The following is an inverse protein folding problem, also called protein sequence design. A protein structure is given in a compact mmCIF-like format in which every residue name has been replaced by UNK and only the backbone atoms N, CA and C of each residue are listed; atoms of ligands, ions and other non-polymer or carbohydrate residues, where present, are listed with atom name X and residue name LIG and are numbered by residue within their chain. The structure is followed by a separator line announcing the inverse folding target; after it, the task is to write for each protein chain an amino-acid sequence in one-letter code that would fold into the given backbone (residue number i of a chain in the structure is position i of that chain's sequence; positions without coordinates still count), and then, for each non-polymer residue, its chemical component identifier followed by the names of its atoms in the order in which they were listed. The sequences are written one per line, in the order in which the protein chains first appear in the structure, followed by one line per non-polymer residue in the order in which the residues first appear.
data_IF_222158922945
#
_entry.id   IF_222158922945
#
_cell.length_a   1.000
_cell.length_b   1.000
_cell.length_c   1.000
_cell.angle_alpha   90.00
_cell.angle_beta   90.00
_cell.angle_gamma   90.00
#
_symmetry.space_group_name_H-M   'P 1'
#
loop_
_entity.id
_entity.type
_entity.pdbx_description
1 polymer ?
#
# COMPACT_ATOMS: atom_id res chain seq x y z
N UNK A 1 -13.64 -17.50 -96.39
CA UNK A 1 -14.28 -16.45 -95.65
C UNK A 1 -14.58 -17.14 -94.06
N UNK A 2 -13.34 -16.72 -93.26
CA UNK A 2 -11.99 -15.89 -92.14
C UNK A 2 -12.02 -16.80 -91.26
N UNK A 3 -10.48 -16.49 -91.09
CA UNK A 3 -9.47 -17.14 -90.31
C UNK A 3 -9.78 -16.67 -88.27
N UNK A 4 -9.62 -17.58 -87.44
CA UNK A 4 -8.63 -16.95 -86.03
C UNK A 4 -8.80 -17.84 -85.28
N UNK A 5 -7.07 -17.99 -85.45
CA UNK A 5 -6.40 -18.47 -83.66
C UNK A 5 -6.47 -17.57 -82.65
N UNK A 6 -6.39 -17.92 -81.34
CA UNK A 6 -6.02 -17.28 -80.63
C UNK A 6 -5.39 -18.28 -79.16
N UNK A 7 -4.31 -18.22 -78.55
CA UNK A 7 -3.98 -18.33 -77.73
C UNK A 7 -3.64 -17.67 -76.10
N UNK A 8 -3.92 -17.84 -75.38
CA UNK A 8 -3.54 -17.22 -73.82
C UNK A 8 -3.71 -18.09 -73.01
N UNK A 9 -2.48 -18.64 -72.20
CA UNK A 9 -1.77 -18.13 -71.28
C UNK A 9 -2.37 -17.48 -70.48
N UNK A 10 -2.28 -18.10 -69.09
CA UNK A 10 -1.45 -18.17 -67.84
C UNK A 10 -2.47 -16.70 -66.97
N UNK A 11 -2.61 -17.68 -65.97
CA UNK A 11 -2.78 -16.79 -64.37
C UNK A 11 -2.48 -17.57 -63.33
N UNK A 12 -1.40 -17.76 -62.62
CA UNK A 12 -1.31 -18.68 -61.19
C UNK A 12 -1.33 -17.64 -60.32
N UNK A 13 -2.29 -18.02 -59.84
CA UNK A 13 -3.18 -17.26 -58.42
C UNK A 13 -1.72 -16.99 -57.38
N UNK A 14 -1.31 -17.10 -56.93
CA UNK A 14 -0.06 -16.71 -55.67
C UNK A 14 -0.91 -16.31 -54.59
N UNK A 15 -1.75 -17.09 -53.60
CA UNK A 15 -1.97 -17.25 -52.85
C UNK A 15 -1.22 -16.96 -51.49
N UNK A 16 -0.84 -15.52 -51.41
CA UNK A 16 0.25 -15.10 -50.24
C UNK A 16 -0.76 -15.10 -49.03
N UNK A 17 -1.19 -16.28 -48.35
CA UNK A 17 -1.34 -16.44 -46.86
C UNK A 17 -0.38 -15.13 -46.09
N UNK A 18 -0.56 -13.92 -46.07
CA UNK A 18 -0.09 -13.34 -44.91
C UNK A 18 -0.82 -13.95 -43.78
N UNK A 19 0.50 -14.44 -43.04
CA UNK A 19 0.44 -14.76 -41.75
C UNK A 19 0.67 -13.67 -40.72
N UNK A 20 -0.71 -12.57 -40.64
CA UNK A 20 -0.53 -11.76 -39.70
C UNK A 20 0.38 -12.18 -38.17
N UNK A 21 1.52 -11.77 -38.28
CA UNK A 21 2.22 -12.58 -36.92
C UNK A 21 1.34 -11.79 -35.54
N UNK A 22 0.57 -12.32 -34.82
CA UNK A 22 0.23 -12.02 -33.72
C UNK A 22 1.28 -11.30 -32.94
N UNK A 23 1.28 -10.15 -32.87
CA UNK A 23 2.37 -9.24 -31.75
C UNK A 23 2.24 -9.56 -30.33
N UNK A 24 2.10 -10.69 -29.91
CA UNK A 24 2.23 -10.67 -28.23
C UNK A 24 3.34 -10.40 -27.66
N UNK A 25 2.83 -8.68 -26.93
CA UNK A 25 3.73 -8.54 -25.31
C UNK A 25 3.20 -7.30 -24.88
N UNK A 26 2.34 -7.29 -24.79
CA UNK A 26 2.30 -6.03 -24.01
C UNK A 26 3.49 -6.29 -22.87
N UNK A 27 4.74 -5.49 -22.98
CA UNK A 27 5.63 -5.66 -21.80
C UNK A 27 4.66 -5.45 -20.40
N UNK A 28 5.01 -6.29 -19.65
CA UNK A 28 4.05 -5.72 -17.80
C UNK A 28 5.35 -5.16 -17.46
N UNK A 29 5.31 -3.65 -17.72
CA UNK A 29 5.94 -2.93 -17.11
C UNK A 29 5.67 -2.58 -15.87
N UNK A 30 5.81 -3.34 -15.14
CA UNK A 30 5.32 -2.91 -13.44
C UNK A 30 6.21 -2.72 -12.75
N UNK A 31 6.50 -1.49 -13.02
CA UNK A 31 8.01 -0.77 -11.83
C UNK A 31 7.12 0.01 -10.85
N UNK A 32 7.35 -0.14 -9.66
CA UNK A 32 6.59 0.33 -8.27
C UNK A 32 7.36 1.11 -7.76
N UNK A 33 7.29 2.42 -8.23
CA UNK A 33 8.20 3.56 -7.67
C UNK A 33 7.33 4.93 -7.50
N UNK A 34 6.26 4.82 -7.26
CA UNK A 34 5.44 6.06 -6.42
C UNK A 34 5.05 6.01 -5.14
N UNK A 35 6.02 6.51 -4.17
CA UNK A 35 5.49 6.54 -2.77
C UNK A 35 4.11 7.54 -2.12
N UNK A 36 3.63 7.15 -1.31
CA UNK A 36 3.14 8.47 -0.54
C UNK A 36 3.92 8.67 0.24
N UNK A 37 5.06 9.87 -0.03
CA UNK A 37 5.70 10.82 1.07
C UNK A 37 7.09 10.25 1.42
N UNK A 38 7.38 8.94 0.39
CA UNK A 38 9.05 8.78 0.68
C UNK A 38 10.02 9.33 -0.07
N UNK A 39 9.61 10.57 -0.90
CA UNK A 39 10.98 11.19 -1.73
C UNK A 39 12.05 11.64 -0.82
N UNK A 40 12.19 11.43 0.26
CA UNK A 40 12.96 11.71 1.13
C UNK A 40 13.66 10.46 1.89
N UNK A 41 13.22 9.92 2.02
CA UNK A 41 14.01 8.50 2.79
C UNK A 41 14.42 7.39 1.73
N UNK A 42 15.45 7.49 2.10
CA UNK A 42 16.41 6.69 1.31
C UNK A 42 16.08 5.39 1.36
N UNK A 43 16.18 4.87 0.02
CA UNK A 43 15.71 3.72 -0.25
C UNK A 43 15.97 2.35 0.89
N UNK A 44 15.83 1.61 1.83
CA UNK A 44 16.33 0.61 3.06
C UNK A 44 16.09 -0.10 1.52
N UNK A 45 17.34 -0.55 1.87
CA UNK A 45 18.52 -1.38 0.76
C UNK A 45 17.90 -3.32 1.27
N UNK A 46 16.84 -3.92 0.16
CA UNK A 46 16.15 -4.80 0.27
C UNK A 46 16.72 -5.67 0.14
N UNK A 47 17.65 -6.62 1.54
CA UNK A 47 18.26 -8.15 1.01
C UNK A 47 17.25 -9.09 0.28
N UNK A 48 17.71 -9.83 -0.22
CA UNK A 48 16.57 -10.82 -1.15
C UNK A 48 16.38 -11.83 0.26
N UNK A 49 15.21 -12.18 0.78
CA UNK A 49 14.72 -12.65 1.34
C UNK A 49 13.17 -11.92 1.71
N UNK A 50 11.98 -12.73 2.46
CA UNK A 50 10.74 -12.44 2.84
C UNK A 50 11.02 -12.75 4.20
N UNK A 51 11.68 -12.27 4.73
CA UNK A 51 12.00 -12.36 6.54
C UNK A 51 11.27 -11.02 6.78
N UNK A 52 10.34 -10.27 7.84
CA UNK A 52 9.73 -9.10 8.06
C UNK A 52 10.66 -8.02 7.64
N UNK A 53 9.73 -6.84 7.31
CA UNK A 53 10.47 -5.43 6.87
C UNK A 53 11.82 -5.38 8.26
N UNK A 54 12.79 -5.00 8.11
CA UNK A 54 14.00 -4.56 8.73
C UNK A 54 13.84 -3.83 9.76
N UNK A 55 13.92 -3.97 10.60
CA UNK A 55 12.64 -3.24 12.20
C UNK A 55 13.82 -2.07 12.27
N UNK A 56 13.24 -0.61 12.34
CA UNK A 56 14.09 0.20 12.40
C UNK A 56 15.76 -0.38 13.77
N UNK A 57 16.76 0.12 13.16
CA UNK A 57 17.93 0.07 13.31
C UNK A 57 18.23 0.04 15.08
N UNK A 58 17.29 0.49 15.47
CA UNK A 58 16.65 1.10 16.99
C UNK A 58 16.14 0.02 17.80
N UNK A 59 15.44 -0.67 16.89
CA UNK A 59 15.16 -2.26 17.95
C UNK A 59 14.29 -1.88 19.02
N UNK A 60 13.48 -0.45 18.57
CA UNK A 60 12.13 -0.17 19.69
C UNK A 60 10.58 -0.49 18.55
N UNK A 61 10.83 -0.79 17.53
CA UNK A 61 9.35 -1.12 16.94
C UNK A 61 9.07 -2.39 16.34
N UNK A 62 8.02 -3.26 16.55
CA UNK A 62 7.89 -4.26 16.16
C UNK A 62 6.56 -3.81 15.26
N UNK A 63 6.77 -4.27 14.19
CA UNK A 63 5.67 -4.15 13.10
C UNK A 63 4.66 -4.71 13.38
N UNK A 64 3.35 -4.30 13.15
CA UNK A 64 2.31 -4.44 13.53
C UNK A 64 1.37 -5.10 12.18
N UNK A 65 0.54 -5.79 12.32
CA UNK A 65 -0.20 -5.86 10.91
C UNK A 65 -1.70 -5.43 11.28
N UNK A 66 -2.21 -5.21 9.73
CA UNK A 66 -3.31 -4.78 9.48
C UNK A 66 -4.58 -5.94 8.89
N UNK A 67 -5.32 -6.65 9.14
CA UNK A 67 -6.22 -7.98 8.92
C UNK A 67 -7.49 -7.70 8.58
N UNK A 68 -7.61 -8.68 7.61
CA UNK A 68 -9.53 -8.23 7.59
C UNK A 68 -10.39 -8.81 9.08
N UNK A 69 -11.37 -8.08 9.41
CA UNK A 69 -12.33 -8.37 10.37
C UNK A 69 -13.26 -9.58 9.71
N UNK A 70 -13.18 -10.00 11.47
CA UNK A 70 -13.64 -11.87 11.03
C UNK A 70 -14.73 -11.82 10.31
N UNK A 71 -15.53 -10.53 10.14
CA UNK A 71 -17.11 -11.04 8.84
C UNK A 71 -16.91 -10.44 7.65
N UNK A 72 -15.57 -10.07 7.06
CA UNK A 72 -14.66 -9.65 5.66
C UNK A 72 -14.42 -11.13 5.30
N UNK A 73 -14.76 -11.58 4.12
CA UNK A 73 -14.54 -12.09 2.85
C UNK A 73 -13.17 -11.75 2.22
N UNK A 74 -12.17 -12.37 2.02
CA UNK A 74 -11.21 -11.84 1.68
C UNK A 74 -11.09 -10.94 0.56
N UNK A 75 -12.09 -11.33 -0.77
CA UNK A 75 -12.73 -10.31 -1.68
C UNK A 75 -12.48 -8.67 -1.04
N UNK A 76 -13.42 -8.79 0.04
CA UNK A 76 -13.84 -7.59 0.21
C UNK A 76 -12.32 -6.93 0.95
N UNK A 77 -11.90 -7.28 1.67
CA UNK A 77 -10.77 -7.19 2.31
C UNK A 77 -9.47 -6.19 0.82
N UNK A 78 -9.14 -7.22 -0.26
CA UNK A 78 -9.10 -6.61 -1.19
C UNK A 78 -8.98 -5.17 -1.64
N UNK A 79 -11.12 -5.63 -1.93
CA UNK A 79 -11.03 -4.24 -2.32
C UNK A 79 -10.61 -3.02 -1.64
N UNK A 80 -11.26 -3.25 0.11
CA UNK A 80 -10.27 -1.79 0.85
C UNK A 80 -9.05 -1.73 0.99
N UNK A 81 -8.10 -2.73 0.17
CA UNK A 81 -6.86 -2.50 0.12
C UNK A 81 -7.10 -1.31 -1.52
N UNK A 82 -7.82 -1.57 -2.36
CA UNK A 82 -7.89 -1.07 -3.73
C UNK A 82 -7.91 0.20 -3.83
N UNK A 83 -9.18 0.48 -3.17
CA UNK A 83 -9.81 1.34 -2.92
C UNK A 83 -8.32 2.43 -1.82
N UNK A 84 -7.97 2.19 -0.64
CA UNK A 84 -7.08 2.50 0.01
C UNK A 84 -5.66 3.40 -0.49
N UNK A 85 -5.32 2.64 -1.46
CA UNK A 85 -3.96 3.02 -2.75
C UNK A 85 -4.77 3.33 -3.94
N UNK A 86 -6.06 4.06 -4.35
CA UNK A 86 -7.12 4.78 -4.90
C UNK A 86 -5.95 6.00 -5.60
N UNK A 87 -5.47 6.34 -4.91
CA UNK A 87 -4.66 7.94 -5.11
C UNK A 87 -3.52 7.54 -5.76
N UNK A 88 -3.14 6.69 -5.36
CA UNK A 88 -1.25 6.09 -6.14
C UNK A 88 -1.39 5.29 -7.85
N UNK A 89 -0.42 5.87 -8.21
CA UNK A 89 -0.22 5.26 -9.77
C UNK A 89 1.26 4.78 -9.89
N UNK A 90 1.59 4.07 -10.88
CA UNK A 90 2.47 4.06 -11.21
C UNK A 90 3.63 4.95 -12.18
N UNK A 91 4.71 5.06 -12.14
CA UNK A 91 5.62 5.85 -12.46
C UNK A 91 5.12 6.49 -14.25
N UNK A 92 4.47 5.78 -14.73
CA UNK A 92 4.06 5.48 -15.70
C UNK A 92 2.41 6.14 -16.04
N UNK A 93 2.40 6.61 -14.76
CA UNK A 93 0.79 7.58 -14.53
C UNK A 93 -0.74 6.79 -14.22
N UNK A 94 -0.02 5.12 -14.88
CA UNK A 94 -1.29 4.12 -14.20
C UNK A 94 -1.51 3.88 -12.99
N UNK A 95 -3.20 3.42 -12.93
CA UNK A 95 -3.62 2.87 -11.43
C UNK A 95 -2.58 1.63 -11.33
N UNK A 96 -2.19 1.60 -9.79
CA UNK A 96 -1.58 1.12 -9.65
C UNK A 96 -1.83 -0.70 -9.64
N UNK A 97 -0.68 -1.07 -10.43
CA UNK A 97 -0.91 -3.00 -10.48
C UNK A 97 -0.60 -3.82 -9.06
N UNK A 98 -1.69 -3.76 -8.89
CA UNK A 98 -1.68 -4.66 -7.40
C UNK A 98 -1.97 -6.15 -7.57
N UNK A 99 -1.24 -6.74 -6.96
CA UNK A 99 -1.51 -8.73 -6.91
C UNK A 99 -2.36 -8.56 -5.53
N UNK A 100 -2.64 -10.24 -5.45
CA UNK A 100 -3.44 -10.57 -3.52
C UNK A 100 -2.63 -10.67 -2.77
N UNK A 101 -3.41 -9.49 -1.58
CA UNK A 101 -2.91 -9.06 -0.43
C UNK A 101 -3.64 -9.59 0.71
N UNK A 102 -3.34 -10.64 1.45
CA UNK A 102 -3.96 -11.17 1.94
C UNK A 102 -4.83 -10.58 3.04
N UNK A 103 -5.83 -10.95 3.82
CA UNK A 103 -6.16 -10.17 4.78
C UNK A 103 -5.89 -10.87 6.22
N UNK A 104 -4.80 -12.00 6.11
CA UNK A 104 -5.09 -12.84 7.41
C UNK A 104 -3.72 -12.73 7.73
N UNK A 105 -3.73 -12.98 8.96
CA UNK A 105 -2.27 -13.04 9.55
C UNK A 105 -1.12 -13.44 9.76
N UNK A 106 0.18 -12.89 9.29
CA UNK A 106 1.07 -14.50 9.56
C UNK A 106 1.30 -14.85 8.20
N UNK A 107 0.11 -14.53 7.07
CA UNK A 107 0.73 -14.65 5.29
C UNK A 107 1.75 -14.02 5.28
N UNK A 108 2.47 -14.79 4.33
CA UNK A 108 3.67 -14.08 3.78
C UNK A 108 3.07 -12.79 2.62
N UNK A 109 1.96 -12.34 2.24
CA UNK A 109 1.16 -11.15 1.72
C UNK A 109 0.34 -10.87 2.69
N UNK A 110 0.35 -9.03 2.86
CA UNK A 110 -1.00 -8.34 3.36
C UNK A 110 -0.10 -7.06 3.65
N UNK A 111 -0.93 -6.53 4.91
CA UNK A 111 -0.14 -5.11 5.13
C UNK A 111 0.33 -5.27 6.93
N UNK A 112 1.38 -4.38 6.81
CA UNK A 112 2.46 -4.52 7.82
C UNK A 112 2.09 -2.71 8.31
N UNK A 113 2.44 -2.47 9.75
CA UNK A 113 2.72 -1.14 10.00
C UNK A 113 3.12 -1.12 11.10
N UNK A 114 3.98 0.07 11.06
CA UNK A 114 4.63 0.68 12.50
C UNK A 114 4.55 1.68 12.69
N UNK A 115 4.24 2.76 14.09
CA UNK A 115 4.03 3.69 13.94
C UNK A 115 4.65 4.38 15.69
N UNK A 116 4.82 5.38 15.65
CA UNK A 116 4.70 6.09 16.93
C UNK A 116 4.14 7.24 17.12
N UNK A 117 3.07 7.82 18.27
CA UNK A 117 2.54 8.61 18.62
C UNK A 117 3.66 10.00 19.62
N UNK A 118 3.71 10.96 19.50
CA UNK A 118 4.18 12.21 20.00
C UNK A 118 2.91 12.66 21.17
N UNK A 119 2.65 12.60 22.36
CA UNK A 119 1.77 12.98 23.43
C UNK A 119 2.11 14.05 24.11
N UNK A 120 1.26 15.31 24.61
CA UNK A 120 1.28 16.04 25.34
C UNK A 120 2.02 15.63 26.94
N UNK A 121 1.70 14.31 27.03
CA UNK A 121 2.42 13.92 28.35
C UNK A 121 2.96 12.60 28.56
N UNK A 122 3.45 12.53 30.05
CA UNK A 122 3.92 10.74 29.89
C UNK A 122 2.70 9.54 29.71
N UNK A 123 3.22 8.70 28.76
CA UNK A 123 2.08 7.58 28.84
C UNK A 123 1.73 6.92 29.83
N UNK A 124 0.89 6.36 30.50
CA UNK A 124 0.40 5.31 31.22
C UNK A 124 -0.18 4.07 31.10
N UNK A 125 0.60 3.34 30.73
CA UNK A 125 -0.01 1.67 30.30
C UNK A 125 -0.92 1.21 30.81
N UNK A 126 -0.63 1.31 32.63
CA UNK A 126 -1.62 0.62 33.19
C UNK A 126 -2.40 1.50 34.02
N UNK A 127 -2.95 3.23 33.04
CA UNK A 127 -3.71 4.00 34.48
C UNK A 127 -4.53 4.95 33.49
N UNK A 128 -4.81 5.72 34.34
CA UNK A 128 -5.81 6.61 33.58
C UNK A 128 -4.98 7.69 32.87
N UNK A 129 -5.38 8.07 31.60
CA UNK A 129 -4.95 8.87 30.22
C UNK A 129 -5.68 9.85 30.19
N UNK A 130 -5.55 11.12 29.80
CA UNK A 130 -6.04 11.99 29.08
C UNK A 130 -4.88 13.09 28.77
N UNK A 131 -4.73 12.23 27.48
CA UNK A 131 -3.38 13.08 26.88
C UNK A 131 -4.04 13.24 25.46
N UNK A 132 -3.52 14.15 24.57
CA UNK A 132 -3.75 15.17 23.26
C UNK A 132 -2.72 14.52 22.65
N UNK A 133 -2.69 14.11 21.40
CA UNK A 133 -1.71 13.87 20.80
C UNK A 133 -0.89 15.22 19.55
N UNK A 134 0.49 14.84 19.45
CA UNK A 134 0.40 16.01 18.69
C UNK A 134 1.40 15.65 17.39
N UNK A 135 1.77 16.20 16.67
CA UNK A 135 2.91 16.38 15.27
C UNK A 135 4.14 15.82 15.67
N UNK A 136 4.70 16.64 16.50
CA UNK A 136 6.13 16.41 16.99
C UNK A 136 5.95 14.75 17.93
N UNK A 137 7.50 13.76 17.14
CA UNK A 137 7.24 13.30 17.46
C UNK A 137 6.67 11.56 17.01
N UNK A 138 5.54 12.27 16.50
CA UNK A 138 4.20 11.24 15.77
C UNK A 138 4.58 10.77 13.97
N UNK A 139 4.49 9.17 13.98
CA UNK A 139 4.96 8.60 12.66
C UNK A 139 4.35 7.75 12.48
N UNK A 140 3.44 7.61 10.86
CA UNK A 140 2.71 6.52 10.17
C UNK A 140 3.69 5.70 9.45
N UNK A 141 3.92 4.29 9.12
CA UNK A 141 4.51 3.39 7.78
C UNK A 141 3.16 2.38 8.20
N UNK A 142 2.99 2.60 6.82
CA UNK A 142 2.53 1.52 6.18
C UNK A 142 3.53 0.60 4.61
N UNK A 143 3.19 -1.03 4.89
CA UNK A 143 3.69 -1.49 3.98
C UNK A 143 2.79 -2.30 3.42
N UNK A 144 2.34 -2.40 2.45
CA UNK A 144 1.28 -2.96 1.63
C UNK A 144 2.09 -4.43 0.57
N UNK A 145 2.39 -5.34 0.67
CA UNK A 145 3.07 -6.57 0.62
C UNK A 145 1.83 -7.38 -0.54
N UNK A 146 2.15 -7.51 -1.79
CA UNK A 146 1.29 -8.42 -2.35
C UNK A 146 2.27 -9.84 -2.95
N UNK A 147 1.13 -10.32 -3.23
CA UNK A 147 2.26 -11.88 -4.13
C UNK A 147 2.89 -11.42 -5.35
N UNK A 148 3.06 -10.29 -6.20
CA UNK A 148 4.04 -9.73 -6.75
C UNK A 148 5.35 -9.17 -5.75
N UNK A 149 5.51 -9.04 -4.91
CA UNK A 149 6.77 -8.55 -4.30
C UNK A 149 7.63 -9.45 -4.04
N UNK A 150 8.88 -9.12 -4.40
CA UNK A 150 10.13 -10.12 -4.60
C UNK A 150 10.24 -11.07 -5.58
N UNK A 151 9.25 -10.44 -7.13
CA UNK A 151 9.16 -11.18 -8.03
C UNK A 151 10.09 -10.05 -8.95
N UNK A 152 10.68 -10.35 -10.14
CA UNK A 152 11.15 -9.56 -11.20
C UNK A 152 10.56 -9.15 -12.27
N UNK A 153 10.24 -7.50 -12.84
CA UNK A 153 9.46 -6.94 -13.53
C UNK A 153 10.64 -7.29 -14.65
N UNK A 154 9.64 -6.77 -15.90
CA UNK A 154 10.00 -7.07 -17.29
C UNK A 154 11.62 -6.24 -17.43
N UNK A 155 12.01 -5.12 -16.45
CA UNK A 155 13.29 -4.84 -16.44
C UNK A 155 14.30 -5.54 -16.00
N UNK A 156 14.26 -6.31 -15.55
CA UNK A 156 14.53 -7.20 -14.73
C UNK A 156 14.51 -6.53 -12.79
N UNK A 157 14.29 -5.55 -12.26
CA UNK A 157 14.18 -4.79 -11.16
C UNK A 157 13.11 -5.90 -10.22
N UNK A 158 13.57 -5.65 -8.96
CA UNK A 158 12.34 -6.70 -8.14
C UNK A 158 11.46 -5.58 -7.83
N UNK A 159 10.46 -5.89 -7.90
CA UNK A 159 8.90 -5.38 -7.22
C UNK A 159 9.32 -5.47 -5.67
N UNK A 160 8.99 -4.03 -5.18
CA UNK A 160 8.92 -3.66 -3.63
C UNK A 160 7.51 -3.51 -2.94
N UNK A 161 7.39 -3.62 -1.82
CA UNK A 161 6.07 -3.21 -1.42
C UNK A 161 5.29 -1.85 -1.74
N UNK A 162 4.42 -1.65 -1.56
CA UNK A 162 3.77 -0.48 -1.55
C UNK A 162 3.87 0.98 -0.35
N UNK A 163 4.98 1.81 -0.36
CA UNK A 163 4.99 2.11 0.87
C UNK A 163 4.15 3.57 1.18
N UNK A 164 4.04 3.74 2.14
CA UNK A 164 3.00 4.76 2.93
C UNK A 164 3.53 5.24 4.02
N UNK A 165 4.40 6.48 3.67
CA UNK A 165 5.01 6.74 5.33
C UNK A 165 4.62 8.28 5.92
N UNK A 166 4.01 8.70 6.71
CA UNK A 166 3.77 10.00 6.84
C UNK A 166 3.70 10.22 8.19
N UNK A 167 4.83 11.18 8.41
CA UNK A 167 6.09 11.62 9.49
C UNK A 167 5.99 13.31 9.06
N UNK A 168 6.12 14.64 10.31
CA UNK A 168 6.87 15.49 9.94
C UNK A 168 7.28 16.65 8.98
N UNK A 169 8.46 15.79 8.88
CA UNK A 169 9.29 15.77 8.02
C UNK A 169 9.41 14.90 6.50
N UNK A 170 8.50 14.41 5.72
CA UNK A 170 7.66 14.13 4.99
C UNK A 170 6.95 15.03 4.12
N UNK A 171 7.46 15.51 2.97
CA UNK A 171 7.02 16.54 1.95
C UNK A 171 5.04 16.44 1.66
N UNK A 172 4.32 16.70 2.11
CA UNK A 172 2.68 16.74 1.78
C UNK A 172 2.52 16.47 3.25
N UNK A 173 3.02 16.01 4.20
CA UNK A 173 2.79 16.17 5.83
C UNK A 173 1.55 17.37 5.97
N UNK A 174 0.15 16.87 6.74
CA UNK A 174 -0.86 17.89 6.97
C UNK A 174 -0.67 17.71 8.61
N UNK A 175 -0.66 17.37 9.46
CA UNK A 175 -1.06 16.73 10.15
C UNK A 175 -1.09 15.34 11.41
N UNK A 176 -1.17 15.53 12.52
CA UNK A 176 -1.36 14.13 13.50
C UNK A 176 -2.12 14.76 14.75
N UNK A 177 -2.94 14.49 14.65
CA UNK A 177 -4.32 14.95 15.95
C UNK A 177 -4.73 13.29 16.51
N UNK A 178 -5.87 13.81 18.00
CA UNK A 178 -5.97 12.54 18.55
C UNK A 178 -6.16 12.90 19.95
N UNK A 179 -6.40 11.92 21.04
CA UNK A 179 -6.90 11.57 22.17
C UNK A 179 -6.55 10.34 22.63
N UNK A 180 -5.84 10.08 23.79
CA UNK A 180 -6.35 9.12 24.30
C UNK A 180 -6.80 9.16 26.02
N UNK A 181 -7.93 8.73 26.02
CA UNK A 181 -8.74 8.95 27.28
C UNK A 181 -9.34 7.58 27.88
N UNK A 182 -8.58 7.02 29.14
CA UNK A 182 -8.33 5.92 29.39
C UNK A 182 -7.71 4.96 29.13
N UNK A 183 -8.17 3.83 28.56
CA UNK A 183 -7.56 2.86 27.59
C UNK A 183 -8.28 2.82 26.43
N UNK A 184 -8.44 3.94 25.73
CA UNK A 184 -8.95 4.46 24.56
C UNK A 184 -8.18 5.13 23.79
N UNK A 185 -7.35 5.07 22.38
CA UNK A 185 -7.16 5.81 21.81
C UNK A 185 -7.64 6.33 20.83
N UNK A 186 -8.24 7.40 19.80
CA UNK A 186 -8.27 7.92 18.53
C UNK A 186 -7.04 8.51 17.88
N UNK A 187 -6.02 8.32 16.79
CA UNK A 187 -5.38 9.10 15.98
C UNK A 187 -5.35 9.25 14.64
N UNK A 188 -5.51 10.19 13.84
CA UNK A 188 -5.44 10.54 12.55
C UNK A 188 -4.09 11.55 12.31
N UNK A 189 -3.61 10.72 11.20
CA UNK A 189 -2.24 11.34 10.51
C UNK A 189 -3.37 11.74 9.25
N UNK A 190 -2.75 12.72 8.96
CA UNK A 190 -3.54 13.49 7.26
C UNK A 190 -2.00 13.97 6.71
N UNK A 191 -1.88 13.80 4.98
CA UNK A 191 -1.36 14.57 4.23
C UNK A 191 -1.99 15.27 3.03
N UNK A 192 -1.39 15.83 2.31
CA UNK A 192 -2.03 15.49 0.98
C UNK A 192 -3.08 15.08 0.08
N UNK A 193 -2.73 13.47 0.51
CA UNK A 193 -3.55 12.41 -0.16
C UNK A 193 -4.37 12.15 0.87
N UNK A 194 -4.81 12.44 1.84
CA UNK A 194 -5.90 12.36 2.84
C UNK A 194 -5.21 11.76 4.23
N UNK A 195 -6.17 11.56 4.72
CA UNK A 195 -6.28 10.71 6.55
C UNK A 195 -6.59 9.83 6.47
N UNK A 196 -5.48 8.76 7.44
CA UNK A 196 -5.69 7.65 7.57
C UNK A 196 -5.45 8.05 9.48
N UNK A 197 -6.41 6.83 10.08
CA UNK A 197 -7.19 6.97 11.06
C UNK A 197 -6.79 5.71 12.23
N UNK A 198 -6.50 5.47 12.76
CA UNK A 198 -6.40 4.49 14.19
C UNK A 198 -7.31 4.69 15.44
N UNK A 199 -8.60 3.75 15.22
CA UNK A 199 -9.28 3.78 16.66
C UNK A 199 -9.35 2.58 17.62
N UNK A 200 -8.51 2.52 19.04
CA UNK A 200 -8.54 1.65 19.24
C UNK A 200 -8.63 1.29 20.59
N UNK A 201 -8.31 0.59 21.66
CA UNK A 201 -7.91 -0.19 22.64
C UNK A 201 -6.40 -0.62 22.94
N UNK A 202 -5.79 -0.08 24.39
CA UNK A 202 -4.59 -0.59 24.56
C UNK A 202 -4.66 -1.58 25.96
N UNK A 203 -3.67 -2.56 26.33
CA UNK A 203 -3.26 -2.65 27.21
C UNK A 203 -1.62 -2.80 27.28
N UNK A 204 -1.12 -3.64 28.75
CA UNK A 204 -0.09 -3.84 29.16
C UNK A 204 0.99 -4.27 27.71
N UNK A 205 0.31 -4.58 26.55
CA UNK A 205 0.67 -5.95 25.43
C UNK A 205 0.76 -5.30 23.96
N UNK A 206 -0.72 -5.12 24.05
CA UNK A 206 -1.08 -4.78 22.93
C UNK A 206 -1.94 -3.29 23.10
N UNK A 207 -1.56 -2.67 21.32
CA UNK A 207 -2.52 -1.72 21.00
C UNK A 207 -3.64 -2.48 19.96
N UNK A 208 -4.77 -2.07 20.03
CA UNK A 208 -5.67 -3.64 18.88
C UNK A 208 -6.94 -2.51 18.64
N UNK A 209 -7.28 -2.47 17.21
CA UNK A 209 -8.54 -1.60 16.26
C UNK A 209 -8.50 -1.58 15.26
N UNK A 210 -8.80 -0.84 14.79
CA UNK A 210 -9.86 -0.46 13.34
C UNK A 210 -8.80 0.42 12.50
N UNK A 211 -8.00 0.35 11.78
CA UNK A 211 -7.66 1.63 10.53
C UNK A 211 -9.24 1.88 9.37
N UNK A 212 -9.24 3.11 9.58
CA UNK A 212 -9.79 3.75 8.46
C UNK A 212 -8.87 5.04 7.67
N UNK A 213 -9.65 5.06 6.41
CA UNK A 213 -9.03 6.05 5.28
C UNK A 213 -9.75 6.60 4.78
N UNK A 214 -9.41 7.85 4.59
CA UNK A 214 -10.22 8.91 3.68
C UNK A 214 -9.70 9.69 2.81
N UNK A 215 -9.15 9.12 1.42
CA UNK A 215 -8.65 9.85 0.19
C UNK A 215 -8.99 11.26 -0.44
N UNK A 216 -8.25 12.03 -0.38
CA UNK A 216 -8.78 13.33 -0.90
C UNK A 216 -9.16 13.82 -2.74
N UNK A 217 -8.57 12.59 -3.51
CA UNK A 217 -9.35 12.08 -4.51
C UNK A 217 -8.65 11.02 -5.25
N UNK A 218 -9.31 10.05 -6.44
CA UNK A 218 -8.75 9.33 -7.04
C UNK A 218 -7.59 9.84 -7.73
N UNK A 219 -6.85 8.74 -8.55
CA UNK A 219 -5.96 9.09 -9.61
C UNK A 219 -6.11 9.68 -10.50
N UNK A 220 -7.77 9.17 -11.19
CA UNK A 220 -7.95 9.81 -12.20
C UNK A 220 -9.08 10.75 -11.87
N UNK A 221 -8.58 11.87 -11.03
CA UNK A 221 -8.83 13.34 -10.69
C UNK A 221 -10.80 12.73 -10.49
N UNK A 222 -10.62 11.60 -10.10
CA UNK A 222 -12.38 11.35 -9.79
C UNK A 222 -12.13 11.55 -7.74
N UNK A 223 -13.37 11.55 -7.16
CA UNK A 223 -14.01 11.68 -6.08
C UNK A 223 -12.97 10.82 -4.97
N UNK A 224 -12.35 11.15 -4.18
CA UNK A 224 -11.97 9.84 -3.48
C UNK A 224 -12.24 9.00 -2.63
N UNK A 225 -11.72 7.82 -2.87
CA UNK A 225 -12.29 6.82 -1.68
C UNK A 225 -12.14 6.81 -0.55
N UNK A 226 -13.23 6.10 0.78
CA UNK A 226 -13.00 6.05 1.96
C UNK A 226 -13.28 5.09 2.49
N UNK A 227 -13.22 4.41 3.84
CA UNK A 227 -13.59 3.15 4.31
C UNK A 227 -12.69 2.44 5.47
N UNK A 228 -13.11 1.60 6.11
CA UNK A 228 -12.09 0.40 6.78
C UNK A 228 -11.39 0.33 6.30
N UNK A 229 -9.85 0.40 6.28
CA UNK A 229 -9.20 -1.09 5.93
C UNK A 229 -8.71 -1.92 6.20
N UNK A 230 -9.08 -2.39 7.78
CA UNK A 230 -9.00 -3.33 8.26
C UNK A 230 -9.26 -3.28 9.60
N UNK A 231 -8.93 -4.12 10.53
CA UNK A 231 -8.82 -4.33 12.11
C UNK A 231 -6.56 -4.48 12.35
N UNK A 232 -5.99 -4.03 13.44
CA UNK A 232 -4.57 -4.28 13.47
C UNK A 232 -4.45 -4.89 14.96
N UNK A 233 -3.64 -4.66 15.06
CA UNK A 233 -2.58 -4.98 16.48
C UNK A 233 -1.25 -4.87 15.93
N UNK A 234 -0.78 -3.90 17.45
CA UNK A 234 0.73 -3.58 17.40
C UNK A 234 1.19 -3.32 19.28
N UNK A 235 2.10 -3.69 19.13
CA UNK A 235 2.88 -3.68 20.65
C UNK A 235 2.18 -2.27 21.15
N UNK A 236 1.95 -2.56 22.63
CA UNK A 236 1.91 -1.09 22.88
C UNK A 236 2.53 0.07 22.94
N UNK A 237 3.84 -0.66 23.42
CA UNK A 237 4.97 0.31 23.97
C UNK A 237 6.14 0.52 23.03
N UNK A 238 5.66 -0.14 21.82
CA UNK A 238 6.51 -0.01 20.44
C UNK A 238 5.56 1.22 19.93
N UNK A 239 4.26 1.49 19.91
CA UNK A 239 3.26 2.52 18.95
C UNK A 239 3.51 3.76 20.18
N UNK A 240 3.39 3.20 21.59
CA UNK A 240 3.15 4.84 22.36
C UNK A 240 4.66 4.64 23.31
N UNK A 241 5.19 5.79 23.97
CA UNK A 241 6.66 5.76 24.51
C UNK A 241 5.92 5.49 25.48
N UNK A 242 6.27 4.29 26.56
CA UNK A 242 5.91 3.83 27.78
C UNK A 242 7.18 4.45 28.80
N UNK A 243 6.45 4.40 30.01
CA UNK A 243 7.31 4.47 31.13
C UNK A 243 7.79 3.33 31.78
#
# INVERSE_FOLDING_TARGET
MRKSKILSWGAVLVLSLGLGACANKASDKRQRIETRGANNVAPVESTPQPSAPVAKSDGQGKWGEIIAPSNWQQAQFQQQVVSFLSNLSEPDGNPLSLGTVSGRSNDSTGIRFYGSVGLSGAFNVNGQNNLTVQSSGSELRIAVVDNYVGMKNAEGETIKEVPIYIASQVEGFVSVTGVIQGSQALITYEDSFGKIQLQGTFNSNWFTGSVSFANNSAINGGAGQQGQLGVFRVETCGFFKCQ
#
